data_IF_197350490416
#
_entry.id   IF_197350490416
#
_cell.length_a   1.000
_cell.length_b   1.000
_cell.length_c   1.000
_cell.angle_alpha   90.00
_cell.angle_beta   90.00
_cell.angle_gamma   90.00
#
_symmetry.space_group_name_H-M   'P 1'
#
loop_
_entity.id
_entity.type
_entity.pdbx_description
1 polymer ?
#
# COMPACT_ATOMS: atom_id res chain seq x y z
N UNK A 1 -13.68 -7.70 -0.44
CA UNK A 1 -13.65 -7.85 -1.15
C UNK A 1 -12.41 -8.06 -2.52
N UNK A 2 -12.47 -6.22 -2.92
CA UNK A 2 -11.23 -5.43 -3.28
C UNK A 2 -10.23 -5.60 -3.17
N UNK A 3 -9.76 -5.73 -1.81
CA UNK A 3 -8.60 -5.67 -1.39
C UNK A 3 -7.70 -7.22 -1.61
N UNK A 4 -8.37 -7.95 -1.56
CA UNK A 4 -7.77 -9.47 -1.85
C UNK A 4 -7.70 -9.67 -3.20
N UNK A 5 -8.22 -9.14 -3.93
CA UNK A 5 -7.99 -9.68 -5.46
C UNK A 5 -6.46 -8.60 -5.68
N UNK A 6 -6.90 -7.31 -5.60
CA UNK A 6 -5.18 -6.77 -5.46
C UNK A 6 -3.64 -7.54 -5.25
N UNK A 7 -4.35 -7.59 -3.63
CA UNK A 7 -2.90 -8.91 -3.15
C UNK A 7 -2.57 -9.52 -4.06
N UNK A 8 -3.51 -10.67 -4.46
CA UNK A 8 -3.26 -11.74 -5.27
C UNK A 8 -2.80 -10.99 -6.78
N UNK A 9 -3.50 -10.47 -7.48
CA UNK A 9 -2.96 -10.07 -8.85
C UNK A 9 -1.17 -9.07 -8.71
N UNK A 10 -1.19 -8.54 -7.91
CA UNK A 10 0.38 -8.39 -7.51
C UNK A 10 1.25 -9.38 -7.32
N UNK A 11 0.63 -10.75 -6.30
CA UNK A 11 1.53 -11.63 -6.22
C UNK A 11 1.78 -12.52 -7.65
N UNK A 12 0.21 -12.50 -8.24
CA UNK A 12 0.66 -13.32 -9.85
C UNK A 12 1.51 -12.17 -10.74
N UNK A 13 1.62 -11.11 -10.77
CA UNK A 13 2.03 -10.29 -11.97
C UNK A 13 3.00 -9.39 -11.16
N UNK A 14 3.34 -8.90 -10.00
CA UNK A 14 3.67 -7.76 -9.73
C UNK A 14 3.16 -6.37 -10.27
N UNK A 15 4.31 -5.54 -10.87
CA UNK A 15 3.81 -4.02 -11.72
C UNK A 15 3.63 -3.30 -10.78
N UNK A 16 2.61 -2.40 -11.33
CA UNK A 16 1.88 -1.55 -10.62
C UNK A 16 0.53 -1.53 -10.62
N UNK A 17 0.07 -1.40 -9.33
CA UNK A 17 -1.67 -1.15 -9.73
C UNK A 17 -2.25 0.26 -9.11
N UNK A 18 -2.50 0.59 -9.72
CA UNK A 18 -3.31 2.01 -9.31
C UNK A 18 -5.11 1.65 -8.99
N UNK A 19 -5.29 2.61 -8.06
CA UNK A 19 -6.85 2.27 -7.83
C UNK A 19 -7.61 3.20 -8.83
N UNK A 20 -9.14 3.11 -9.09
CA UNK A 20 -9.34 3.22 -10.56
C UNK A 20 -10.12 4.73 -10.01
N UNK A 21 -9.90 5.44 -9.28
CA UNK A 21 -9.73 7.14 -9.06
C UNK A 21 -8.54 7.82 -8.78
N UNK A 22 -7.64 6.69 -9.48
CA UNK A 22 -6.03 7.73 -9.29
C UNK A 22 -5.40 7.93 -10.80
N UNK A 23 -4.68 8.68 -11.11
CA UNK A 23 -4.33 8.59 -12.26
C UNK A 23 -3.28 9.42 -12.10
N UNK A 24 -1.89 9.10 -12.67
CA UNK A 24 -0.42 9.05 -12.43
C UNK A 24 -0.26 10.47 -13.17
N UNK A 25 0.46 11.42 -12.54
CA UNK A 25 0.67 12.69 -13.62
C UNK A 25 2.08 12.31 -13.47
N UNK A 26 2.67 11.58 -12.87
CA UNK A 26 4.82 11.48 -13.07
C UNK A 26 4.91 10.31 -13.45
N UNK A 27 6.02 10.09 -14.03
CA UNK A 27 6.69 8.58 -14.30
C UNK A 27 7.56 7.95 -12.42
N UNK A 28 6.93 7.01 -12.72
CA UNK A 28 7.16 6.55 -10.77
C UNK A 28 7.64 5.29 -11.00
N UNK A 29 8.35 4.84 -12.05
CA UNK A 29 8.84 3.94 -12.66
C UNK A 29 10.63 3.53 -11.66
N UNK A 30 10.89 4.47 -11.10
CA UNK A 30 11.84 4.77 -10.30
C UNK A 30 11.99 4.15 -8.61
N UNK A 31 10.47 3.68 -8.64
CA UNK A 31 9.94 2.97 -7.12
C UNK A 31 10.24 1.66 -7.68
N UNK A 32 10.18 0.94 -8.87
CA UNK A 32 10.19 -0.23 -9.06
C UNK A 32 11.91 -1.13 -8.60
N UNK A 33 12.90 -0.37 -8.04
CA UNK A 33 13.99 -0.95 -7.75
C UNK A 33 13.69 -1.22 -6.47
N UNK A 34 13.01 -1.22 -5.66
CA UNK A 34 11.97 -1.95 -4.29
C UNK A 34 11.47 -2.51 -4.79
N UNK A 35 11.51 -3.61 -3.28
CA UNK A 35 11.00 -4.62 -3.18
C UNK A 35 9.27 -4.75 -3.69
N UNK A 36 8.95 -3.39 -3.06
CA UNK A 36 7.07 -3.26 -2.72
C UNK A 36 7.49 -1.55 -2.21
N UNK A 37 7.29 -1.02 -3.03
CA UNK A 37 7.10 0.70 -2.71
C UNK A 37 5.50 0.69 -2.48
N UNK A 38 4.73 1.79 -1.36
CA UNK A 38 3.48 1.89 -1.36
C UNK A 38 3.37 3.47 -0.40
N UNK A 39 2.26 4.30 -0.02
CA UNK A 39 2.04 4.93 0.79
C UNK A 39 2.16 4.47 1.80
N UNK A 40 3.17 5.15 3.44
CA UNK A 40 3.16 5.57 4.20
C UNK A 40 3.62 6.37 5.09
N UNK A 41 2.83 7.86 5.03
CA UNK A 41 3.69 8.88 6.12
C UNK A 41 3.78 8.32 7.89
N UNK A 42 4.82 9.37 7.95
CA UNK A 42 4.46 9.64 9.38
C UNK A 42 3.25 10.11 10.15
N UNK A 43 3.13 8.92 11.59
CA UNK A 43 1.81 9.08 12.39
C UNK A 43 0.66 8.60 11.65
N UNK A 44 0.74 8.38 9.73
CA UNK A 44 -0.62 7.69 9.21
C UNK A 44 0.07 6.23 8.70
N UNK A 45 -1.07 5.14 8.35
CA UNK A 45 -1.60 4.00 8.07
C UNK A 45 -1.05 4.27 6.52
N UNK A 46 -0.59 3.17 6.50
CA UNK A 46 0.16 2.47 4.69
C UNK A 46 -1.60 2.69 3.91
N UNK A 47 -1.56 3.15 2.71
CA UNK A 47 -2.32 3.24 1.84
C UNK A 47 -2.21 2.53 0.70
N UNK A 48 -3.28 1.84 -0.07
CA UNK A 48 -3.12 0.60 -1.08
C UNK A 48 -3.60 1.47 -2.68
N UNK A 49 -3.93 2.67 -2.44
CA UNK A 49 -4.01 3.19 -4.08
C UNK A 49 -3.46 3.62 -5.22
N UNK A 50 -1.55 3.70 -4.27
CA UNK A 50 -0.87 2.67 -5.78
C UNK A 50 0.21 1.92 -5.07
N UNK A 51 0.12 0.48 -5.70
CA UNK A 51 1.36 -0.22 -5.30
C UNK A 51 2.63 -0.11 -6.64
N UNK A 52 3.60 -0.19 -5.95
CA UNK A 52 4.40 -0.62 -7.18
C UNK A 52 5.18 -1.75 -6.69
N UNK A 53 4.89 -2.75 -6.72
CA UNK A 53 5.78 -3.87 -6.11
C UNK A 53 6.40 -5.25 -7.10
N UNK A 54 7.12 -5.94 -6.83
CA UNK A 54 7.70 -7.45 -6.77
C UNK A 54 6.97 -8.35 -6.78
N UNK A 55 6.64 -9.19 -7.52
CA UNK A 55 5.42 -10.30 -7.30
C UNK A 55 5.64 -11.09 -5.85
N UNK A 56 6.92 -11.43 -5.77
CA UNK A 56 7.48 -12.18 -4.93
C UNK A 56 8.03 -10.81 -3.58
N UNK A 57 7.29 -10.18 -3.69
CA UNK A 57 7.58 -9.28 -2.02
C UNK A 57 7.10 -9.74 -1.00
N UNK A 58 7.76 -10.00 -0.18
CA UNK A 58 7.10 -10.40 1.17
C UNK A 58 6.34 -9.94 2.12
N UNK A 59 6.09 -8.91 2.18
CA UNK A 59 5.18 -8.15 2.60
C UNK A 59 3.35 -8.47 1.77
N UNK A 60 3.30 -8.42 0.74
CA UNK A 60 1.99 -9.06 0.54
C UNK A 60 1.43 -10.62 0.70
N UNK A 61 2.46 -11.22 0.81
CA UNK A 61 2.16 -12.34 1.86
C UNK A 61 1.53 -12.27 3.24
N UNK A 62 2.22 -11.45 3.53
CA UNK A 62 1.89 -11.29 5.31
C UNK A 62 0.74 -10.13 4.95
N UNK A 63 0.63 -9.12 4.59
CA UNK A 63 -0.94 -8.22 4.00
C UNK A 63 -1.85 -9.79 3.56
N UNK A 64 -1.92 -10.23 3.09
CA UNK A 64 -3.23 -11.31 2.63
C UNK A 64 -3.39 -12.27 3.80
N UNK A 65 -2.22 -12.74 4.46
CA UNK A 65 -2.54 -13.40 6.35
C UNK A 65 -3.04 -12.31 6.72
N UNK A 66 -2.89 -11.27 7.10
CA UNK A 66 -3.59 -10.12 7.99
C UNK A 66 -5.27 -10.51 7.62
N UNK A 67 -5.66 -10.66 6.46
CA UNK A 67 -7.33 -11.03 6.03
C UNK A 67 -7.47 -12.48 6.54
N UNK A 68 -7.00 -12.83 7.57
CA UNK A 68 -7.99 -14.00 8.05
C UNK A 68 -8.43 -13.89 9.15
N UNK A 69 -8.22 -12.77 9.77
CA UNK A 69 -9.48 -11.97 10.93
C UNK A 69 -9.68 -10.95 10.58
N UNK A 70 -10.77 -10.86 9.42
CA UNK A 70 -11.23 -9.76 8.51
C UNK A 70 -12.56 -9.50 9.62
N UNK A 71 -12.33 -7.92 9.58
CA UNK A 71 -13.33 -7.27 9.84
C UNK A 71 -14.51 -6.79 8.98
N UNK A 72 -15.51 -7.40 9.10
CA UNK A 72 -16.69 -6.42 7.69
C UNK A 72 -17.26 -5.43 7.94
N UNK A 73 -17.18 -4.53 8.90
CA UNK A 73 -17.85 -3.24 9.74
C UNK A 73 -16.55 -2.02 9.22
N UNK A 74 -15.16 -2.69 9.14
CA UNK A 74 -14.08 -1.84 9.04
C UNK A 74 -13.30 -1.90 7.94
N UNK A 75 -13.88 -1.45 6.45
CA UNK A 75 -12.67 -1.68 5.30
C UNK A 75 -11.90 -1.04 5.80
N UNK A 76 -11.81 0.45 5.94
CA UNK A 76 -9.82 0.80 5.88
C UNK A 76 -8.91 -0.45 7.16
N UNK A 77 -9.68 -0.30 8.69
CA UNK A 77 -9.18 -0.89 9.20
C UNK A 77 -8.12 -2.59 8.31
N UNK A 78 -8.72 -3.67 8.02
CA UNK A 78 -8.53 -4.37 6.89
C UNK A 78 -7.18 -3.88 6.72
N UNK A 79 -7.97 -2.83 5.40
CA UNK A 79 -6.53 -2.59 4.35
C UNK A 79 -5.73 -1.84 4.30
N UNK A 80 -5.71 -1.26 5.62
CA UNK A 80 -4.17 -0.22 6.06
C UNK A 80 -3.96 -0.15 7.42
N UNK A 81 -4.65 -0.36 8.57
CA UNK A 81 -4.34 0.30 9.32
C UNK A 81 -3.75 -1.22 10.68
N UNK A 82 -4.68 -1.90 10.29
CA UNK A 82 -4.02 -3.15 10.14
C UNK A 82 -2.83 -4.27 10.10
N UNK A 83 -2.30 -4.17 8.74
CA UNK A 83 -0.99 -4.41 8.29
C UNK A 83 -0.44 -3.39 8.59
N UNK A 84 -0.23 -2.05 9.11
CA UNK A 84 0.25 -1.06 9.67
C UNK A 84 0.81 -1.58 11.02
N UNK A 85 -0.11 -1.88 12.10
CA UNK A 85 0.35 -2.04 13.66
C UNK A 85 0.48 -2.93 13.80
N UNK A 86 -0.10 -4.29 12.84
CA UNK A 86 0.82 -5.86 13.52
C UNK A 86 1.91 -6.27 12.78
N UNK A 87 1.99 -5.77 11.58
CA UNK A 87 3.31 -6.22 10.82
C UNK A 87 4.34 -4.94 10.33
N UNK A 88 4.16 -3.25 9.88
CA UNK A 88 5.15 -2.74 8.97
C UNK A 88 5.52 -1.78 10.78
N UNK A 89 4.80 -1.87 11.54
CA UNK A 89 5.29 -1.24 12.51
C UNK A 89 6.80 -2.13 13.26
N UNK A 90 6.67 -3.16 13.18
CA UNK A 90 7.37 -4.46 13.57
C UNK A 90 8.35 -4.82 12.63
N UNK A 91 7.98 -4.51 11.08
CA UNK A 91 8.82 -5.06 10.14
C UNK A 91 9.07 -3.84 9.24
N UNK A 92 9.32 -2.68 9.55
CA UNK A 92 9.56 -1.47 8.50
C UNK A 92 9.72 -1.65 7.53
N UNK A 93 11.21 -2.70 7.21
CA UNK A 93 11.55 -2.95 6.13
C UNK A 93 10.81 -3.59 5.01
N UNK A 94 9.91 -4.02 5.20
CA UNK A 94 9.30 -4.67 4.26
C UNK A 94 8.31 -4.25 3.37
N UNK A 95 8.58 -2.39 3.14
CA UNK A 95 8.09 -1.99 2.53
C UNK A 95 9.60 -0.90 2.46
N UNK A 96 9.13 -0.05 1.12
CA UNK A 96 9.43 0.79 0.96
C UNK A 96 8.59 2.16 1.18
N UNK A 97 8.81 3.20 1.91
CA UNK A 97 7.60 3.76 2.62
C UNK A 97 7.38 5.13 1.35
N UNK A 98 6.76 5.47 0.21
CA UNK A 98 6.08 6.88 -0.31
C UNK A 98 5.77 7.83 0.71
N UNK A 99 6.36 8.54 0.74
CA UNK A 99 5.40 10.09 1.03
C UNK A 99 5.29 10.88 0.00
N UNK A 100 4.03 11.49 0.17
CA UNK A 100 3.41 12.70 -0.65
C UNK A 100 3.13 11.92 -2.19
N UNK A 101 4.60 11.53 -2.86
CA UNK A 101 4.38 10.81 -4.29
C UNK A 101 2.71 9.77 -4.68
N UNK A 102 2.65 9.58 -3.66
CA UNK A 102 1.42 7.92 -3.81
C UNK A 102 -0.29 8.88 -3.25
N UNK A 103 -0.49 9.77 -2.95
CA UNK A 103 -1.09 10.32 -2.29
C UNK A 103 -1.37 10.14 -1.55
N UNK A 104 -2.96 10.82 -0.88
CA UNK A 104 -3.14 10.15 0.44
C UNK A 104 -2.66 10.92 1.77
N UNK A 105 -1.34 11.66 1.97
CA UNK A 105 -0.68 12.20 3.03
C UNK A 105 -1.78 13.40 3.45
N UNK A 106 -2.07 13.15 4.76
CA UNK A 106 -3.01 14.48 5.33
C UNK A 106 -2.33 15.64 5.64
N UNK A 107 -1.09 15.93 5.71
CA UNK A 107 0.04 16.84 5.97
C UNK A 107 -0.18 17.32 4.85
N UNK A 108 -0.40 16.88 3.51
CA UNK A 108 0.21 17.80 2.29
C UNK A 108 -1.26 18.12 1.58
N UNK A 109 -2.76 18.05 2.04
CA UNK A 109 -3.61 18.61 1.81
C UNK A 109 -3.65 19.81 1.89
N UNK A 110 -3.22 21.01 2.32
CA UNK A 110 -3.62 22.10 2.69
C UNK A 110 -2.57 23.28 2.17
N UNK A 111 -1.46 22.40 0.78
CA UNK A 111 -0.37 23.47 0.15
C UNK A 111 -1.07 23.28 -1.29
N UNK A 112 -2.20 23.21 -1.53
CA UNK A 112 -2.02 22.65 -3.08
C UNK A 112 -3.80 23.36 -3.69
N UNK A 113 -4.53 23.84 -3.04
CA UNK A 113 -5.13 24.64 -3.36
C UNK A 113 -5.32 26.19 -2.40
#
# INVERSE_FOLDING_TARGET
GSDIARIKTMMKYGGIFLDNDCYLVKNINNFRRFEISMNWDENQYMGSQVIVAHKDARFLRRWLESYREYDETQWYYNAGEKPTREILQKEPNLIHRVKVWFGVDTKFKMNIF
#
